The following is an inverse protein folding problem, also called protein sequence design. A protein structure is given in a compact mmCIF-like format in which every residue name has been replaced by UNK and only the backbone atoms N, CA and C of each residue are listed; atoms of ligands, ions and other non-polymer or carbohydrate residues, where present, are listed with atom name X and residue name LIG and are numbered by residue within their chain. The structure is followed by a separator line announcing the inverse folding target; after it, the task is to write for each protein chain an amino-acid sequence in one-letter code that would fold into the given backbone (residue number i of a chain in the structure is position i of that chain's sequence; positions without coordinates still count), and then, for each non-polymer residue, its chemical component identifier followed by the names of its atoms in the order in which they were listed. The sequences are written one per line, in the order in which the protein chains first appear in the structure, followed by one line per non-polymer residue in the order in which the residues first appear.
data_IF_047390011110
#
_entry.id   IF_047390011110
#
_cell.length_a   1.000
_cell.length_b   1.000
_cell.length_c   1.000
_cell.angle_alpha   90.00
_cell.angle_beta   90.00
_cell.angle_gamma   90.00
#
_symmetry.space_group_name_H-M   'P 1'
#
loop_
_entity.id
_entity.type
_entity.pdbx_description
1 polymer ?
#
# COMPACT_ATOMS: atom_id res chain seq x y z
N UNK A 1 -12.15 17.40 8.13
CA UNK A 1 -12.11 16.72 6.90
C UNK A 1 -12.54 15.38 7.73
N UNK A 2 -13.79 15.17 6.63
CA UNK A 2 -14.16 13.40 7.41
C UNK A 2 -13.07 12.77 6.40
N UNK A 3 -12.76 11.74 6.88
CA UNK A 3 -12.10 10.64 6.29
C UNK A 3 -12.59 9.64 5.44
N UNK A 4 -13.82 9.40 5.25
CA UNK A 4 -14.74 8.83 4.32
C UNK A 4 -15.56 10.26 3.29
N UNK A 5 -14.89 9.67 2.32
CA UNK A 5 -15.12 10.46 0.88
C UNK A 5 -15.11 9.54 -0.02
N UNK A 6 -16.54 9.26 -0.60
CA UNK A 6 -16.83 8.54 -1.82
C UNK A 6 -16.37 8.82 -3.04
N UNK A 7 -15.91 9.88 -3.78
CA UNK A 7 -16.26 10.92 -4.35
C UNK A 7 -14.38 10.56 -4.67
N UNK A 8 -13.27 10.32 -3.79
CA UNK A 8 -12.22 10.56 -4.04
C UNK A 8 -11.29 9.11 -3.95
N UNK A 9 -9.95 9.13 -4.65
CA UNK A 9 -9.75 8.31 -4.99
C UNK A 9 -9.69 7.26 -3.53
N UNK A 10 -10.17 5.60 -3.81
CA UNK A 10 -10.30 4.52 -2.49
C UNK A 10 -8.75 4.62 -1.66
N UNK A 11 -9.07 5.05 -0.76
CA UNK A 11 -7.95 5.28 -0.12
C UNK A 11 -8.05 3.85 1.40
N UNK A 12 -7.04 3.29 1.59
CA UNK A 12 -7.30 2.56 3.22
C UNK A 12 -6.38 2.27 4.14
N UNK A 13 -6.63 2.99 4.86
CA UNK A 13 -5.38 3.13 6.43
C UNK A 13 -5.70 1.60 7.36
N UNK A 14 -4.33 1.08 7.34
CA UNK A 14 -4.60 0.13 8.33
C UNK A 14 -3.78 0.31 9.88
N UNK A 15 -4.66 0.71 11.41
CA UNK A 15 -4.82 0.45 12.26
C UNK A 15 -5.26 -1.25 13.15
N UNK A 16 -4.41 -1.19 14.24
CA UNK A 16 -4.46 -2.66 14.90
C UNK A 16 -5.48 -2.14 16.23
N UNK A 17 -6.22 -2.86 16.64
CA UNK A 17 -7.12 -2.86 18.11
C UNK A 17 -5.94 -2.80 19.28
N UNK A 18 -6.01 -2.19 19.52
CA UNK A 18 -5.01 -2.21 21.12
C UNK A 18 -5.35 -3.37 21.80
N UNK A 19 -6.77 -3.60 22.45
CA UNK A 19 -6.64 -4.67 23.08
C UNK A 19 -6.45 -6.30 22.61
N UNK A 20 -5.86 -6.66 21.09
CA UNK A 20 -5.61 -7.32 20.22
C UNK A 20 -5.15 -7.52 19.33
N UNK A 21 -3.64 -7.49 19.34
CA UNK A 21 -2.79 -6.57 18.54
C UNK A 21 -2.45 -8.11 17.73
N UNK A 22 -2.68 -9.48 17.32
CA UNK A 22 -2.71 -10.18 17.06
C UNK A 22 -3.84 -10.72 15.86
N UNK A 23 -4.87 -9.78 16.19
CA UNK A 23 -5.88 -9.58 15.01
C UNK A 23 -5.50 -9.13 13.72
N UNK A 24 -6.60 -9.33 12.74
CA UNK A 24 -6.10 -9.00 11.45
C UNK A 24 -6.29 -6.90 11.52
N UNK A 25 -5.66 -6.44 10.86
CA UNK A 25 -5.93 -5.22 11.09
C UNK A 25 -7.25 -4.71 10.77
N UNK A 26 -7.59 -3.09 11.14
CA UNK A 26 -8.73 -2.73 11.25
C UNK A 26 -8.44 -1.81 9.68
N UNK A 27 -9.51 -1.57 8.57
CA UNK A 27 -9.29 -0.98 7.50
C UNK A 27 -9.69 0.15 7.76
N UNK A 28 -9.40 1.64 8.09
CA UNK A 28 -10.38 2.79 7.99
C UNK A 28 -10.05 3.20 5.97
N UNK A 29 -11.37 3.04 5.47
CA UNK A 29 -11.66 3.30 3.92
C UNK A 29 -12.36 4.55 3.90
N UNK A 30 -11.57 5.17 2.66
CA UNK A 30 -12.63 6.57 2.29
C UNK A 30 -14.22 5.44 1.64
N UNK A 31 -14.65 4.65 1.71
CA UNK A 31 -15.67 3.66 1.22
C UNK A 31 -16.16 2.96 1.88
N UNK A 32 -16.59 3.47 2.99
CA UNK A 32 -16.92 2.71 4.41
C UNK A 32 -17.63 2.74 4.44
N UNK A 33 -18.44 2.05 5.32
CA UNK A 33 -20.62 2.48 5.19
C UNK A 33 -20.83 1.96 6.43
N UNK A 34 -20.10 1.77 7.33
CA UNK A 34 -19.86 1.35 8.83
C UNK A 34 -20.64 2.85 9.65
N UNK A 35 -21.86 2.42 10.26
CA UNK A 35 -21.71 3.38 11.54
C UNK A 35 -20.76 3.28 12.28
N UNK A 36 -19.95 2.21 12.88
CA UNK A 36 -19.05 2.51 13.67
C UNK A 36 -17.77 3.27 13.35
N UNK A 37 -17.48 3.64 12.28
CA UNK A 37 -16.74 4.73 12.21
C UNK A 37 -17.44 5.73 11.38
N UNK A 38 -18.33 6.16 11.19
CA UNK A 38 -18.85 7.37 11.23
C UNK A 38 -18.63 8.86 11.71
N UNK A 39 -18.21 9.73 10.86
CA UNK A 39 -18.13 11.26 11.26
C UNK A 39 -16.12 10.63 11.35
N UNK A 40 -15.59 9.52 11.30
CA UNK A 40 -14.42 9.17 11.78
C UNK A 40 -13.15 10.69 10.88
N UNK A 41 -12.85 11.36 11.30
CA UNK A 41 -11.91 12.47 10.56
C UNK A 41 -10.09 11.93 10.28
N UNK A 42 -9.85 12.79 9.53
CA UNK A 42 -8.50 12.07 8.34
C UNK A 42 -7.52 12.40 9.60
N UNK A 43 -7.42 13.21 10.61
CA UNK A 43 -6.37 13.09 11.73
C UNK A 43 -6.29 12.00 12.52
N UNK A 44 -7.95 11.65 12.80
CA UNK A 44 -7.96 10.25 13.77
C UNK A 44 -7.52 9.11 13.07
N UNK A 45 -7.72 9.15 12.34
CA UNK A 45 -7.26 8.06 11.34
C UNK A 45 -6.07 7.94 10.99
N UNK A 46 -5.51 9.08 10.78
CA UNK A 46 -3.81 9.41 10.44
C UNK A 46 -3.39 9.02 11.57
N UNK A 47 -3.88 9.37 13.04
CA UNK A 47 -3.27 9.48 14.42
C UNK A 47 -3.59 8.05 15.05
N UNK A 48 -4.27 7.04 14.24
CA UNK A 48 -4.22 5.46 14.71
C UNK A 48 -3.48 4.62 13.76
N UNK A 49 -3.43 5.00 12.91
CA UNK A 49 -1.86 4.49 11.90
C UNK A 49 -0.70 4.86 12.37
N UNK A 50 -0.37 5.74 12.86
CA UNK A 50 0.92 6.29 13.34
C UNK A 50 1.44 5.98 14.96
N UNK A 51 0.46 5.02 15.87
CA UNK A 51 0.45 5.78 17.39
C UNK A 51 1.66 4.12 17.31
N UNK A 52 2.76 4.35 16.90
CA UNK A 52 3.56 3.46 17.13
C UNK A 52 3.86 2.75 18.60
N UNK A 53 3.35 1.21 18.83
CA UNK A 53 3.66 1.00 19.90
C UNK A 53 4.88 1.45 20.84
N UNK A 54 5.27 1.71 22.04
CA UNK A 54 6.30 1.53 22.93
C UNK A 54 6.73 3.68 22.41
N UNK A 55 6.35 4.27 21.29
CA UNK A 55 6.28 5.91 21.17
C UNK A 55 5.51 6.42 21.36
N UNK A 56 4.45 6.37 20.92
CA UNK A 56 3.16 7.00 21.13
C UNK A 56 1.64 6.26 21.77
N UNK A 57 0.89 7.64 22.48
CA UNK A 57 -0.43 7.10 23.13
C UNK A 57 -1.22 6.35 21.96
N UNK A 58 -1.70 5.44 22.44
CA UNK A 58 -3.08 4.90 21.28
C UNK A 58 -3.93 5.97 21.40
N UNK A 59 -4.94 5.94 20.43
CA UNK A 59 -6.14 7.00 19.96
C UNK A 59 -7.72 6.13 20.05
N UNK A 60 -8.35 6.94 20.24
CA UNK A 60 -9.77 6.52 20.23
C UNK A 60 -10.56 6.70 19.52
N UNK A 61 -11.03 5.85 18.45
CA UNK A 61 -11.81 5.77 17.05
C UNK A 61 -12.81 5.14 16.34
N UNK A 62 -14.09 6.32 16.14
CA UNK A 62 -15.50 5.59 15.94
C UNK A 62 -16.41 5.79 17.23
N UNK A 63 -17.28 5.50 17.15
CA UNK A 63 -18.28 5.45 18.09
C UNK A 63 -18.27 5.02 18.86
N UNK A 64 -17.99 3.65 19.47
CA UNK A 64 -17.65 2.83 20.31
C UNK A 64 -15.84 3.18 21.06
N UNK A 65 -15.67 4.41 20.61
CA UNK A 65 -14.57 4.47 20.93
C UNK A 65 -13.05 3.68 21.39
N UNK A 66 -12.69 2.60 20.39
CA UNK A 66 -11.74 1.57 20.42
C UNK A 66 -10.80 2.24 20.44
N UNK A 67 -9.94 1.41 21.01
CA UNK A 67 -8.47 2.36 21.17
C UNK A 67 -7.54 1.60 20.09
N UNK A 68 -7.12 2.42 19.47
CA UNK A 68 -6.15 1.98 18.29
C UNK A 68 -4.96 2.33 18.06
N UNK A 69 -3.53 1.51 17.92
CA UNK A 69 -2.17 1.77 17.47
C UNK A 69 -1.68 1.08 16.43
N UNK A 70 -0.54 1.43 16.00
CA UNK A 70 -0.46 1.52 14.61
C UNK A 70 -0.12 -0.01 14.61
N UNK A 71 -0.05 -0.71 13.00
CA UNK A 71 -0.46 -1.66 12.07
C UNK A 71 0.99 -2.23 11.99
N UNK A 72 2.19 -1.34 11.84
CA UNK A 72 3.90 -2.00 12.41
C UNK A 72 3.81 -3.25 12.74
N UNK A 73 3.36 -3.48 13.69
CA UNK A 73 3.43 -5.21 14.06
C UNK A 73 2.78 -5.87 13.15
N UNK A 74 3.10 -6.36 12.20
CA UNK A 74 2.81 -7.32 11.47
C UNK A 74 2.44 -6.80 10.16
N UNK A 75 2.06 -5.84 9.71
CA UNK A 75 1.87 -5.03 8.75
C UNK A 75 2.39 -3.84 8.21
N UNK A 76 3.34 -3.64 8.63
CA UNK A 76 4.33 -2.24 8.52
C UNK A 76 4.73 -2.49 6.63
N UNK A 77 4.41 -3.38 6.19
CA UNK A 77 4.33 -3.61 4.25
C UNK A 77 2.45 -3.97 4.21
N UNK A 78 1.83 -2.70 4.23
CA UNK A 78 0.29 -3.66 3.83
C UNK A 78 0.10 -4.15 2.90
N UNK A 79 1.17 -4.02 2.10
CA UNK A 79 0.61 -4.64 0.87
C UNK A 79 0.01 -5.65 0.22
N UNK A 80 0.36 -6.62 1.13
CA UNK A 80 -0.70 -7.69 1.19
C UNK A 80 -2.18 -7.77 1.78
N UNK A 81 -2.42 -7.12 2.41
CA UNK A 81 -3.61 -6.72 2.73
C UNK A 81 -4.06 -5.90 1.73
N UNK A 82 -4.32 -4.96 0.97
CA UNK A 82 -4.53 -4.02 0.13
C UNK A 82 -4.45 -4.46 -1.10
N UNK A 83 -3.59 -5.49 -1.15
CA UNK A 83 -3.78 -6.59 -3.02
C UNK A 83 -4.92 -7.48 -2.63
N UNK A 84 -5.43 -8.15 -1.68
CA UNK A 84 -6.78 -8.34 -0.80
C UNK A 84 -8.00 -7.70 -1.03
N UNK A 85 -8.15 -6.21 -0.39
CA UNK A 85 -8.46 -5.23 -0.27
C UNK A 85 -8.90 -5.06 -1.72
N UNK A 86 -8.43 -4.54 -2.59
CA UNK A 86 -8.44 -4.45 -4.16
C UNK A 86 -8.92 -5.35 -5.17
N UNK A 87 -8.74 -6.68 -4.59
CA UNK A 87 -9.29 -7.59 -5.71
C UNK A 87 -10.82 -7.77 -4.93
N UNK A 88 -11.37 -7.45 -3.81
CA UNK A 88 -12.52 -7.37 -3.47
C UNK A 88 -13.43 -5.87 -4.09
N UNK A 89 -12.92 -5.16 -3.64
CA UNK A 89 -13.16 -3.48 -4.43
C UNK A 89 -13.57 -3.52 -5.43
N UNK A 90 -12.75 -4.14 -6.50
CA UNK A 90 -12.31 -4.18 -8.25
C UNK A 90 -12.87 -5.79 -8.33
N UNK A 91 -14.28 -6.18 -8.56
CA UNK A 91 -14.18 -7.60 -8.93
C UNK A 91 -14.05 -7.69 -10.36
N UNK A 92 -13.73 -8.46 -11.15
CA UNK A 92 -13.32 -8.86 -12.56
C UNK A 92 -12.32 -7.90 -13.34
N UNK A 93 -11.31 -7.16 -12.69
CA UNK A 93 -9.98 -6.95 -13.14
C UNK A 93 -8.65 -7.66 -12.94
N UNK A 94 -8.98 -8.26 -14.18
CA UNK A 94 -7.88 -9.54 -14.52
C UNK A 94 -6.22 -8.63 -14.18
N UNK A 95 -5.92 -7.74 -14.11
CA UNK A 95 -4.52 -7.46 -13.41
C UNK A 95 -4.59 -5.76 -13.04
N UNK A 96 -3.66 -6.34 -11.98
CA UNK A 96 -3.44 -5.07 -10.84
C UNK A 96 -1.81 -4.93 -11.00
N UNK A 97 -1.51 -3.54 -11.00
CA UNK A 97 -0.32 -3.15 -10.91
C UNK A 97 0.12 -2.79 -9.05
N UNK A 98 0.97 -3.10 -8.60
CA UNK A 98 1.14 -2.79 -7.17
C UNK A 98 2.70 -1.59 -7.10
N UNK A 99 2.46 -0.63 -6.56
CA UNK A 99 3.87 0.02 -6.47
C UNK A 99 4.11 0.07 -4.71
N UNK A 100 5.32 -0.67 -4.03
CA UNK A 100 5.35 -0.75 -2.94
C UNK A 100 6.64 0.03 -2.54
N UNK A 101 6.45 0.98 -1.70
CA UNK A 101 7.34 2.21 -1.18
C UNK A 101 7.72 2.12 0.02
N UNK A 102 8.93 1.36 0.60
CA UNK A 102 8.86 1.37 1.62
C UNK A 102 9.85 2.90 2.38
N UNK A 103 10.45 2.64 3.73
CA UNK A 103 11.23 3.56 4.43
C UNK A 103 12.11 3.53 4.70
N UNK A 104 12.90 2.21 4.12
CA UNK A 104 14.36 2.01 4.29
C UNK A 104 14.29 1.56 5.74
N UNK A 105 13.79 1.33 6.62
CA UNK A 105 13.64 -0.12 7.43
C UNK A 105 14.13 -1.14 7.05
N UNK A 106 16.05 -1.14 7.59
CA UNK A 106 16.52 -2.33 7.07
C UNK A 106 16.59 -3.01 8.22
N UNK A 107 17.79 -3.99 8.34
CA UNK A 107 18.53 -4.50 9.33
C UNK A 107 18.98 -3.78 10.41
N UNK A 108 18.14 -3.65 11.30
CA UNK A 108 17.88 -2.69 12.82
C UNK A 108 19.23 -3.26 13.38
N UNK A 109 20.29 -2.70 13.55
CA UNK A 109 21.80 -2.78 14.70
C UNK A 109 20.90 -2.27 15.95
N UNK A 110 21.89 -2.87 17.09
CA UNK A 110 21.58 -2.15 17.96
C UNK A 110 22.73 -0.80 18.73
N UNK A 111 21.73 0.04 18.51
CA UNK A 111 22.21 1.57 18.70
C UNK A 111 21.77 1.64 20.32
N UNK A 112 22.96 2.53 20.13
CA UNK A 112 23.75 3.07 21.49
C UNK A 112 22.65 4.30 22.16
N UNK A 113 22.40 4.17 23.51
CA UNK A 113 21.16 4.73 24.28
C UNK A 113 19.71 4.81 23.81
N UNK A 114 19.21 3.21 22.88
CA UNK A 114 18.51 3.21 22.49
C UNK A 114 17.52 2.36 23.42
N UNK A 115 16.45 2.41 23.53
CA UNK A 115 15.67 1.34 24.63
C UNK A 115 15.74 -0.42 24.06
N UNK A 116 15.79 -1.29 24.87
CA UNK A 116 16.07 -2.61 24.18
C UNK A 116 14.03 -3.34 23.38
N UNK A 117 13.19 -2.81 24.14
CA UNK A 117 11.91 -2.55 23.32
C UNK A 117 11.90 -1.91 22.43
N UNK A 118 12.23 -1.23 21.84
CA UNK A 118 12.41 -0.27 20.49
C UNK A 118 13.04 -0.65 19.62
N UNK A 119 14.35 -1.48 20.00
CA UNK A 119 15.31 -2.12 18.81
C UNK A 119 14.37 -3.25 18.36
N UNK A 120 13.86 -4.14 19.21
CA UNK A 120 13.21 -5.43 19.44
C UNK A 120 11.61 -5.20 18.65
N UNK A 121 10.82 -3.81 18.52
CA UNK A 121 9.85 -3.45 17.92
C UNK A 121 10.42 -2.85 16.41
N UNK A 122 11.44 -2.25 16.08
CA UNK A 122 11.90 -1.91 14.53
C UNK A 122 12.52 -3.41 14.08
N UNK A 123 13.09 -4.54 14.74
CA UNK A 123 13.52 -5.15 13.84
C UNK A 123 12.13 -6.16 13.47
N UNK A 124 11.16 -6.35 14.57
CA UNK A 124 10.02 -6.97 13.49
C UNK A 124 9.21 -6.10 12.64
N UNK A 125 9.11 -5.11 13.00
CA UNK A 125 8.54 -4.10 11.80
C UNK A 125 9.15 -4.46 10.16
N UNK A 126 10.94 -4.55 10.47
CA UNK A 126 11.85 -4.58 9.69
C UNK A 126 11.38 -6.17 9.09
N UNK A 127 11.40 -7.24 9.90
CA UNK A 127 11.25 -8.67 9.16
C UNK A 127 10.36 -8.11 8.72
N UNK A 128 9.23 -8.42 9.05
CA UNK A 128 7.50 -8.26 8.81
C UNK A 128 7.48 -7.35 7.46
N UNK A 129 7.67 -6.69 7.51
CA UNK A 129 7.88 -5.26 5.93
C UNK A 129 8.81 -6.44 4.57
N UNK A 130 9.63 -7.04 5.05
CA UNK A 130 10.89 -7.60 3.97
C UNK A 130 9.86 -9.01 3.77
N UNK A 131 9.22 -9.93 4.77
CA UNK A 131 8.61 -11.40 4.14
C UNK A 131 7.63 -11.00 2.82
N UNK A 132 6.53 -9.67 3.54
CA UNK A 132 5.67 -9.37 2.81
C UNK A 132 6.44 -9.10 1.07
N UNK A 133 7.36 -8.18 1.32
CA UNK A 133 8.01 -7.84 0.07
C UNK A 133 8.25 -9.21 -0.98
N UNK A 134 8.76 -9.79 0.29
CA UNK A 134 9.16 -11.10 -1.17
C UNK A 134 8.57 -11.98 -1.34
N UNK A 135 7.34 -11.85 -0.68
CA UNK A 135 5.91 -13.33 -0.98
C UNK A 135 5.48 -12.16 -2.35
N UNK A 136 5.26 -11.31 -2.40
CA UNK A 136 4.66 -10.16 -3.00
C UNK A 136 5.38 -10.75 -4.50
N UNK A 137 7.04 -10.32 -4.12
CA UNK A 137 7.92 -10.04 -5.27
C UNK A 137 8.22 -11.99 -6.03
N UNK A 138 7.88 -12.94 -5.75
CA UNK A 138 7.51 -14.64 -5.91
C UNK A 138 6.39 -14.54 -6.56
N UNK A 139 5.10 -13.90 -6.19
CA UNK A 139 4.06 -13.28 -6.93
C UNK A 139 3.90 -13.39 -7.76
N UNK A 140 4.37 -11.69 -8.22
CA UNK A 140 4.06 -10.90 -8.69
C UNK A 140 5.01 -9.90 -10.13
N UNK A 141 6.40 -10.30 -9.14
CA UNK A 141 7.44 -9.60 -9.49
C UNK A 141 7.88 -10.39 -10.87
N UNK A 142 8.30 -11.33 -11.41
CA UNK A 142 7.86 -11.88 -12.56
C UNK A 142 6.98 -11.29 -13.89
N UNK A 143 6.02 -11.15 -13.43
CA UNK A 143 5.30 -10.71 -14.45
C UNK A 143 4.94 -9.14 -14.26
N UNK A 144 5.98 -8.50 -13.69
CA UNK A 144 5.59 -6.80 -14.01
C UNK A 144 4.66 -6.04 -13.38
N UNK A 145 3.61 -7.12 -12.27
CA UNK A 145 2.63 -6.29 -11.47
C UNK A 145 2.89 -5.94 -10.14
N UNK A 146 4.48 -5.94 -9.55
CA UNK A 146 4.80 -5.90 -8.53
C UNK A 146 6.11 -5.34 -8.63
N UNK A 147 6.17 -3.68 -8.01
CA UNK A 147 7.39 -3.05 -7.92
C UNK A 147 7.54 -2.44 -6.40
N UNK A 148 8.73 -2.88 -5.96
CA UNK A 148 8.60 -2.26 -4.67
C UNK A 148 10.14 -1.51 -4.56
N UNK A 149 10.40 -0.39 -4.08
CA UNK A 149 11.16 0.59 -4.02
C UNK A 149 11.12 1.26 -2.68
N UNK A 150 12.82 0.28 -1.55
CA UNK A 150 13.20 0.78 -0.60
C UNK A 150 14.72 1.04 -0.76
N UNK A 151 15.04 1.72 0.15
CA UNK A 151 16.49 2.18 0.52
C UNK A 151 16.89 1.24 1.48
N UNK A 152 17.91 0.21 0.70
CA UNK A 152 18.38 -0.99 1.04
C UNK A 152 19.66 -0.42 2.36
N UNK A 153 20.09 0.69 2.08
CA UNK A 153 21.89 0.97 2.59
C UNK A 153 21.59 2.42 3.29
N UNK A 154 22.72 2.71 4.57
CA UNK A 154 22.59 3.59 4.92
C UNK A 154 21.55 4.07 6.15
N UNK A 155 20.27 3.39 6.19
CA UNK A 155 19.44 4.19 7.57
C UNK A 155 19.26 3.06 8.86
N UNK A 156 20.16 2.22 8.30
CA UNK A 156 20.03 1.34 9.34
C UNK A 156 20.31 1.57 11.11
N UNK A 157 20.92 2.62 11.24
CA UNK A 157 21.41 3.43 12.95
C UNK A 157 19.96 4.22 12.80
N UNK A 158 19.21 4.49 12.17
CA UNK A 158 18.20 5.70 12.22
C UNK A 158 16.86 4.97 12.49
N UNK A 159 16.56 5.58 14.15
CA UNK A 159 14.82 5.02 14.55
C UNK A 159 14.02 6.26 14.20
N UNK A 160 12.98 5.75 14.83
CA UNK A 160 11.94 6.73 14.29
C UNK A 160 11.57 8.20 14.94
N UNK A 161 12.49 7.72 16.05
CA UNK A 161 12.59 8.99 16.43
C UNK A 161 13.49 10.04 16.49
N UNK A 162 14.12 9.76 15.50
CA UNK A 162 15.94 10.49 14.67
C UNK A 162 15.36 11.62 13.89
N UNK A 163 14.41 12.51 14.43
CA UNK A 163 14.30 13.42 12.75
C UNK A 163 14.92 14.28 12.65
N UNK A 164 16.21 14.81 13.77
CA UNK A 164 17.25 15.53 13.47
C UNK A 164 18.41 14.98 12.05
N UNK A 165 17.69 13.47 11.55
CA UNK A 165 19.02 13.23 10.74
C UNK A 165 18.22 12.96 9.60
N UNK A 166 17.21 13.97 9.11
CA UNK A 166 16.71 14.05 8.41
C UNK A 166 17.70 14.63 6.65
N UNK A 167 18.83 15.27 7.00
CA UNK A 167 19.47 15.44 6.18
C UNK A 167 20.49 13.69 5.41
N UNK A 168 20.55 13.20 6.05
CA UNK A 168 21.31 11.57 6.02
C UNK A 168 20.00 10.75 5.05
N UNK A 169 18.49 10.86 5.69
CA UNK A 169 17.41 10.26 5.03
C UNK A 169 17.85 11.33 3.74
N UNK A 170 17.50 11.69 3.23
CA UNK A 170 17.68 12.74 1.92
C UNK A 170 18.86 12.18 0.45
N UNK A 171 20.11 12.17 1.65
CA UNK A 171 21.19 11.83 0.77
C UNK A 171 21.29 10.60 0.25
N UNK A 172 20.56 9.56 1.26
CA UNK A 172 20.52 7.83 1.01
C UNK A 172 19.36 7.91 -0.20
N UNK A 173 18.50 8.91 -0.04
CA UNK A 173 17.25 8.30 -0.93
C UNK A 173 17.44 9.03 -1.99
N UNK A 174 18.49 9.87 -2.04
CA UNK A 174 18.84 10.41 -3.93
C UNK A 174 19.98 9.66 -4.44
N UNK A 175 20.67 8.91 -3.04
CA UNK A 175 21.69 7.77 -3.84
C UNK A 175 20.56 6.43 -4.30
N UNK A 176 19.69 5.77 -3.96
CA UNK A 176 18.85 4.97 -4.02
C UNK A 176 18.38 5.51 -5.33
N UNK A 177 17.68 6.70 -5.25
CA UNK A 177 17.05 6.67 -6.58
C UNK A 177 17.59 6.72 -7.51
N UNK A 178 18.51 7.49 -7.67
CA UNK A 178 20.12 7.13 -9.30
C UNK A 178 20.58 6.32 -9.03
N UNK A 179 20.71 4.98 -8.22
CA UNK A 179 21.28 3.99 -8.63
C UNK A 179 20.22 2.69 -9.46
N UNK A 180 18.77 3.71 -8.89
CA UNK A 180 17.62 2.56 -9.78
C UNK A 180 16.78 3.27 -10.42
N UNK A 181 17.15 4.08 -11.10
CA UNK A 181 16.66 5.12 -11.97
C UNK A 181 16.12 4.07 -13.26
N UNK A 182 16.89 3.12 -13.82
CA UNK A 182 16.41 1.94 -14.78
C UNK A 182 14.75 1.25 -13.79
N UNK A 183 15.09 0.93 -13.21
CA UNK A 183 13.54 -0.31 -12.47
C UNK A 183 12.64 1.19 -12.40
N UNK A 184 12.80 2.25 -11.84
CA UNK A 184 11.63 3.66 -11.99
C UNK A 184 11.35 3.58 -13.26
N UNK A 185 11.96 4.15 -14.24
CA UNK A 185 11.10 3.98 -15.64
C UNK A 185 10.83 3.29 -16.05
N UNK A 186 11.22 1.93 -16.08
CA UNK A 186 10.28 0.68 -16.49
C UNK A 186 9.24 0.44 -15.84
N UNK A 187 9.20 0.98 -14.38
CA UNK A 187 7.74 0.87 -13.51
C UNK A 187 6.76 2.04 -14.51
N UNK A 188 7.15 3.24 -14.50
CA UNK A 188 6.63 4.55 -15.44
C UNK A 188 6.03 3.97 -16.29
N UNK A 189 6.47 3.66 -17.32
CA UNK A 189 6.40 3.08 -18.47
C UNK A 189 5.08 2.54 -18.59
N UNK A 190 5.57 1.41 -17.45
CA UNK A 190 4.47 -0.09 -17.67
C UNK A 190 3.15 0.65 -17.27
N UNK A 191 3.07 1.47 -15.92
CA UNK A 191 2.08 2.31 -15.61
C UNK A 191 1.26 3.07 -16.75
N UNK A 192 2.00 4.17 -17.43
CA UNK A 192 1.27 4.89 -18.52
C UNK A 192 0.91 4.07 -19.89
N UNK A 193 1.39 2.83 -20.28
CA UNK A 193 1.05 2.05 -21.28
C UNK A 193 -0.43 1.60 -20.79
N UNK A 194 -0.29 1.48 -19.58
CA UNK A 194 -1.79 0.93 -18.88
C UNK A 194 -3.19 1.53 -18.85
N UNK A 195 -2.57 3.21 -18.68
CA UNK A 195 -3.50 4.03 -18.89
C UNK A 195 -3.94 4.38 -20.42
N UNK A 196 -3.13 3.88 -21.23
CA UNK A 196 -3.77 4.08 -22.98
C UNK A 196 -4.49 2.94 -23.22
N UNK A 197 -4.39 1.66 -23.08
CA UNK A 197 -5.16 0.45 -23.61
C UNK A 197 -6.28 0.08 -22.79
N UNK A 198 -6.71 0.83 -21.63
CA UNK A 198 -7.88 1.00 -20.60
C UNK A 198 -8.86 1.50 -21.30
N UNK A 199 -8.63 2.90 -22.00
CA UNK A 199 -9.37 3.84 -23.06
C UNK A 199 -9.72 3.59 -24.32
N UNK A 200 -9.30 2.73 -24.87
CA UNK A 200 -9.75 2.21 -26.41
C UNK A 200 -10.54 1.14 -26.35
N UNK A 201 -11.16 0.35 -25.20
CA UNK A 201 -12.04 -0.46 -25.48
C UNK A 201 -13.38 -0.45 -25.24
N UNK A 202 -13.87 0.95 -26.24
CA UNK A 202 -15.42 1.92 -26.20
C UNK A 202 -15.86 1.71 -27.46
N UNK A 203 -14.66 1.03 -28.95
CA UNK A 203 -15.55 1.22 -30.00
C UNK A 203 -15.32 0.29 -30.65
N UNK A 204 -16.91 -0.57 -30.97
CA UNK A 204 -17.27 -1.75 -31.52
C UNK A 204 -17.73 -0.57 -32.97
N UNK A 205 -17.31 -0.47 -33.76
CA UNK A 205 -17.36 -0.49 -35.82
C UNK A 205 -18.65 -1.43 -35.83
N UNK A 206 -19.47 -0.60 -36.15
CA UNK A 206 -21.20 -1.08 -36.96
C UNK A 206 -20.98 -2.35 -37.58
N UNK A 207 -21.62 -3.46 -37.41
CA UNK A 207 -20.81 -4.52 -38.59
C UNK A 207 -21.96 -4.06 -39.67
N UNK A 208 -20.82 -4.14 -40.68
CA UNK A 208 -21.44 -4.13 -42.31
C UNK A 208 -23.03 -4.89 -42.52
N UNK A 209 -23.40 -4.45 -43.49
CA UNK A 209 -24.50 -4.86 -43.93
C UNK A 209 -24.30 -6.51 -44.67
N UNK A 210 -25.56 -7.59 -44.29
CA UNK A 210 -24.86 -8.31 -44.87
C UNK A 210 -25.48 -8.39 -46.58
N UNK A 211 -24.52 -8.51 -47.56
CA UNK A 211 -25.01 -9.11 -48.89
C UNK A 211 -26.57 -10.14 -49.16
N UNK A 212 -27.46 -9.90 -49.77
CA UNK A 212 -28.23 -10.87 -50.11
C UNK A 212 -27.55 -11.52 -51.55
N UNK A 213 -27.45 -13.06 -50.94
CA UNK A 213 -27.16 -13.66 -52.02
C UNK A 213 -28.29 -14.67 -52.14
N UNK A 214 -28.99 -14.89 -53.00
CA UNK A 214 -29.88 -15.12 -53.55
C UNK A 214 -30.19 -15.63 -55.28
N UNK A 215 -28.98 -16.09 -55.52
CA UNK A 215 -29.54 -16.73 -56.89
C UNK A 215 -29.87 -17.97 -57.10
N UNK A 216 -31.00 -18.71 -57.75
CA UNK A 216 -31.76 -19.69 -58.58
C UNK A 216 -31.68 -20.76 -58.13
N UNK A 217 -32.76 -21.79 -58.33
CA UNK A 217 -33.39 -23.08 -58.52
C UNK A 217 -34.34 -23.54 -58.05
N UNK A 218 -35.07 -24.28 -58.55
CA UNK A 218 -35.39 -24.97 -59.80
C UNK A 218 -37.11 -25.57 -60.20
N UNK A 219 -37.14 -25.80 -60.82
CA UNK A 219 -38.53 -26.54 -61.99
C UNK A 219 -39.33 -25.60 -62.48
#
# INVERSE_FOLDING_TARGET
MAFREPSCTKTAVLAITKDNVDARPTLFTTYDTSVALHGCTVWKVARATSAATTFFKPIRVGRDGVEFVDAGFGYNNPCEVLVEEAQRQFPGHLSMRVLSIGTGLGDVVAIENTRMSIIKALKKMATSSKKVAASLDDRYGGSGQYYRFNVDQGLQDITLSDWEKASTISAHTRNYLSDNQRAIREFVHSLVRAGYDGDNGGNSQPAAPAAELNGARNS
#
